data_IF_846617925784
#
_entry.id   IF_846617925784
#
_cell.length_a   1.000
_cell.length_b   1.000
_cell.length_c   1.000
_cell.angle_alpha   90.00
_cell.angle_beta   90.00
_cell.angle_gamma   90.00
#
_symmetry.space_group_name_H-M   'P 1'
#
loop_
_entity.id
_entity.type
_entity.pdbx_description
1 polymer ?
#
# COMPACT_ATOMS: atom_id res chain seq x y z
N UNK A 1 23.44 15.93 -17.89
CA UNK A 1 23.06 14.67 -18.28
C UNK A 1 21.38 14.36 -17.62
N UNK A 2 20.64 15.31 -17.33
CA UNK A 2 19.77 15.20 -16.24
C UNK A 2 18.19 15.22 -16.25
N UNK A 3 17.68 14.91 -17.33
CA UNK A 3 16.33 15.40 -17.69
C UNK A 3 15.66 14.09 -18.19
N UNK A 4 15.60 12.83 -17.83
CA UNK A 4 15.55 11.78 -18.24
C UNK A 4 14.31 11.19 -17.53
N UNK A 5 14.06 11.84 -16.93
CA UNK A 5 12.82 11.31 -15.91
C UNK A 5 11.72 13.05 -15.73
N UNK A 6 11.89 13.93 -16.73
CA UNK A 6 11.20 15.40 -16.83
C UNK A 6 10.15 15.00 -17.23
N UNK A 7 9.96 14.06 -17.93
CA UNK A 7 8.88 13.70 -19.51
C UNK A 7 8.75 12.23 -19.48
N UNK A 8 7.72 11.55 -20.03
CA UNK A 8 6.89 10.63 -20.68
C UNK A 8 8.24 10.14 -22.14
N UNK A 9 8.02 11.18 -22.76
CA UNK A 9 8.91 10.63 -24.27
C UNK A 9 10.24 10.41 -23.86
N UNK A 10 11.05 11.37 -23.07
CA UNK A 10 12.81 11.32 -22.54
C UNK A 10 12.55 9.82 -22.13
N UNK A 11 11.91 9.43 -21.09
CA UNK A 11 11.98 8.10 -20.83
C UNK A 11 11.79 7.07 -21.62
N UNK A 12 11.03 7.15 -22.55
CA UNK A 12 10.81 5.87 -23.51
C UNK A 12 12.09 5.86 -24.49
N UNK A 13 12.52 7.09 -25.12
CA UNK A 13 13.46 7.24 -25.46
C UNK A 13 14.97 6.81 -25.22
N UNK A 14 14.98 7.23 -23.72
CA UNK A 14 16.14 6.60 -23.12
C UNK A 14 16.38 5.46 -22.85
N UNK A 15 15.24 4.54 -22.05
CA UNK A 15 15.19 3.20 -22.23
C UNK A 15 15.42 2.35 -23.97
N UNK A 16 15.36 2.84 -24.94
CA UNK A 16 15.19 2.69 -25.94
C UNK A 16 17.03 2.60 -26.76
N UNK A 17 17.27 3.68 -26.10
CA UNK A 17 18.61 4.01 -26.93
C UNK A 17 19.93 3.45 -26.42
N UNK A 18 19.81 3.96 -24.65
CA UNK A 18 20.62 3.30 -23.56
C UNK A 18 20.51 2.13 -23.40
N UNK A 19 19.13 2.13 -22.70
CA UNK A 19 19.48 0.40 -22.07
C UNK A 19 19.02 -0.79 -23.02
N UNK A 20 18.54 -0.77 -24.20
CA UNK A 20 18.27 -1.39 -24.77
C UNK A 20 18.24 -1.81 -26.25
N UNK A 21 19.43 -0.95 -26.69
CA UNK A 21 20.18 -0.45 -28.22
C UNK A 21 19.04 -0.76 -28.94
N UNK A 22 17.96 -0.82 -28.85
CA UNK A 22 17.03 -0.74 -29.64
C UNK A 22 16.64 0.04 -31.31
N UNK A 23 16.73 -0.25 -32.18
CA UNK A 23 16.38 0.54 -33.37
C UNK A 23 14.79 1.17 -33.41
N UNK A 24 14.97 2.65 -33.55
CA UNK A 24 13.19 2.73 -33.74
C UNK A 24 12.08 2.13 -34.27
N UNK A 25 12.57 1.29 -35.55
CA UNK A 25 11.93 0.52 -36.84
C UNK A 25 11.43 -0.66 -35.85
N UNK A 26 12.50 -1.62 -34.84
CA UNK A 26 12.23 -2.51 -34.52
C UNK A 26 11.07 -2.54 -32.97
N UNK A 27 11.30 -1.43 -32.08
CA UNK A 27 10.12 -0.98 -31.18
C UNK A 27 9.19 -0.84 -31.94
N UNK A 28 8.64 -0.07 -33.54
CA UNK A 28 7.17 0.40 -33.86
C UNK A 28 7.04 -0.72 -33.91
N UNK A 29 7.64 -1.68 -34.60
CA UNK A 29 6.90 -3.09 -35.07
C UNK A 29 6.87 -4.02 -33.66
N UNK A 30 7.21 -3.98 -33.02
CA UNK A 30 6.81 -4.52 -31.69
C UNK A 30 5.34 -4.17 -31.13
N UNK A 31 5.34 -2.61 -30.94
CA UNK A 31 4.46 -2.22 -30.80
C UNK A 31 3.31 -1.96 -31.50
N UNK A 32 3.05 -2.80 -32.85
CA UNK A 32 2.13 -2.56 -33.66
C UNK A 32 1.83 -1.13 -34.30
N UNK A 33 3.24 -0.28 -34.19
CA UNK A 33 2.58 1.40 -34.74
C UNK A 33 3.72 1.53 -36.09
N UNK A 34 3.36 2.50 -36.74
CA UNK A 34 4.03 3.05 -37.77
C UNK A 34 5.12 3.77 -36.92
N UNK A 35 6.54 3.77 -37.62
CA UNK A 35 8.03 4.29 -37.07
C UNK A 35 8.21 5.94 -36.89
N UNK A 36 6.67 6.62 -37.18
CA UNK A 36 6.59 8.05 -37.25
C UNK A 36 5.73 8.40 -35.98
N UNK A 37 4.90 7.06 -36.07
CA UNK A 37 3.82 7.03 -34.27
C UNK A 37 5.12 7.25 -33.73
N UNK A 38 5.88 6.10 -33.28
CA UNK A 38 7.05 5.46 -32.10
C UNK A 38 7.95 6.84 -32.19
N UNK A 39 8.53 7.67 -33.43
CA UNK A 39 9.12 9.12 -33.31
C UNK A 39 8.18 10.08 -32.46
N UNK A 40 6.94 10.33 -32.53
CA UNK A 40 5.78 11.06 -32.13
C UNK A 40 5.66 10.87 -30.22
N UNK A 41 6.15 9.82 -30.05
CA UNK A 41 5.98 9.18 -28.54
C UNK A 41 7.19 9.69 -27.94
N UNK A 42 8.51 9.21 -28.85
CA UNK A 42 9.54 10.16 -27.72
C UNK A 42 10.21 11.19 -28.41
N UNK A 43 9.11 12.40 -28.76
CA UNK A 43 9.36 13.10 -28.90
C UNK A 43 8.68 14.62 -28.48
N UNK A 44 7.28 13.39 -27.85
CA UNK A 44 6.32 14.23 -27.17
C UNK A 44 4.89 15.16 -27.73
N UNK A 45 5.24 14.51 -29.33
CA UNK A 45 4.22 15.44 -30.27
C UNK A 45 2.58 14.60 -30.07
N UNK A 46 2.34 13.46 -29.64
CA UNK A 46 1.26 12.77 -29.51
C UNK A 46 1.05 12.51 -28.10
N UNK A 47 0.27 12.09 -27.38
CA UNK A 47 -0.16 11.71 -26.26
C UNK A 47 0.64 10.48 -25.64
N UNK A 48 1.28 9.80 -26.33
CA UNK A 48 1.95 8.69 -26.29
C UNK A 48 1.29 7.32 -26.27
N UNK A 49 1.99 5.96 -25.98
CA UNK A 49 1.32 4.60 -26.10
C UNK A 49 0.30 4.46 -25.10
N UNK A 50 -0.82 3.91 -25.43
CA UNK A 50 -1.62 3.19 -24.89
C UNK A 50 -0.87 2.15 -23.34
N UNK A 51 -1.65 1.75 -22.40
CA UNK A 51 -1.23 1.15 -21.30
C UNK A 51 -0.68 -0.34 -21.96
N UNK A 52 -1.89 -0.77 -22.53
CA UNK A 52 -1.46 -2.29 -23.22
C UNK A 52 -0.13 -2.19 -24.13
N UNK A 53 0.11 -1.07 -25.16
CA UNK A 53 0.74 -0.79 -26.22
C UNK A 53 2.19 -0.52 -25.49
N UNK A 54 2.10 -0.09 -24.28
CA UNK A 54 2.97 0.27 -22.95
C UNK A 54 3.87 -1.02 -22.06
N UNK A 55 2.82 -2.07 -21.95
CA UNK A 55 3.10 -3.21 -21.25
C UNK A 55 4.38 -3.84 -22.72
N UNK A 56 3.67 -4.01 -23.69
CA UNK A 56 4.37 -4.81 -24.72
C UNK A 56 5.57 -4.18 -24.75
N UNK A 57 5.96 -2.73 -25.29
CA UNK A 57 7.26 -1.48 -24.78
C UNK A 57 7.98 -1.97 -23.96
N UNK A 58 7.63 -2.52 -22.64
CA UNK A 58 8.04 -2.76 -21.84
C UNK A 58 8.74 -4.05 -21.74
N UNK A 59 7.78 -5.15 -22.05
CA UNK A 59 8.87 -6.18 -22.28
C UNK A 59 9.62 -6.11 -23.38
N UNK A 60 9.43 -5.73 -24.64
CA UNK A 60 10.60 -5.81 -25.54
C UNK A 60 11.50 -5.21 -25.25
N UNK A 61 11.45 -4.14 -24.14
CA UNK A 61 12.84 -3.64 -23.84
C UNK A 61 13.16 -4.27 -22.65
N UNK A 62 12.77 -4.74 -22.14
CA UNK A 62 13.25 -5.83 -21.00
C UNK A 62 13.27 -5.14 -19.68
N UNK A 63 12.32 -4.07 -19.58
CA UNK A 63 12.19 -3.31 -18.61
C UNK A 63 11.93 -3.85 -17.37
N UNK A 64 10.73 -5.22 -17.27
CA UNK A 64 10.86 -6.04 -16.06
C UNK A 64 9.44 -5.38 -15.22
N UNK A 65 8.62 -4.55 -15.72
CA UNK A 65 7.45 -3.70 -15.66
C UNK A 65 7.93 -2.26 -15.05
N UNK A 66 8.92 -1.81 -14.58
CA UNK A 66 9.44 -0.55 -14.53
C UNK A 66 9.40 0.47 -15.71
N UNK A 67 9.51 -0.08 -16.89
CA UNK A 67 8.93 1.00 -17.44
C UNK A 67 7.76 1.35 -18.04
N UNK A 68 7.03 0.42 -17.31
CA UNK A 68 5.21 0.26 -17.35
C UNK A 68 5.35 1.69 -16.17
N UNK A 69 5.28 1.21 -15.25
CA UNK A 69 5.02 1.97 -13.72
C UNK A 69 5.51 3.22 -13.47
N UNK A 70 7.01 3.78 -14.02
CA UNK A 70 7.43 4.78 -14.29
C UNK A 70 6.63 5.68 -14.94
N UNK A 71 6.45 5.48 -16.50
CA UNK A 71 5.92 6.02 -17.51
C UNK A 71 4.14 6.70 -16.34
N UNK A 72 3.89 6.16 -15.92
CA UNK A 72 2.12 6.02 -15.00
C UNK A 72 2.79 7.27 -13.78
N UNK A 73 3.64 7.15 -12.85
CA UNK A 73 4.42 7.69 -11.83
C UNK A 73 4.74 9.00 -12.35
N UNK A 74 5.21 9.40 -13.52
CA UNK A 74 5.48 11.12 -13.83
C UNK A 74 4.53 11.64 -13.98
N UNK A 75 3.29 11.42 -14.48
CA UNK A 75 1.89 12.25 -13.75
C UNK A 75 0.66 11.89 -12.74
N UNK A 76 1.95 11.61 -11.82
CA UNK A 76 0.99 11.81 -10.29
C UNK A 76 0.74 12.98 -10.17
N UNK A 77 2.06 14.16 -10.06
CA UNK A 77 1.92 15.24 -9.56
C UNK A 77 0.67 16.02 -10.27
N UNK A 78 -0.01 15.51 -11.83
CA UNK A 78 -0.85 16.13 -12.00
C UNK A 78 -1.95 16.14 -11.87
N UNK A 79 -1.91 14.79 -10.87
CA UNK A 79 -3.30 14.22 -10.42
C UNK A 79 -4.23 13.86 -9.50
N UNK A 80 -3.07 13.68 -8.57
CA UNK A 80 -3.11 13.37 -7.42
C UNK A 80 -2.56 14.93 -6.24
N UNK A 81 -2.90 14.71 -5.35
CA UNK A 81 -2.17 15.86 -4.28
C UNK A 81 -1.32 15.73 -3.75
N UNK A 82 -0.43 16.42 -3.39
CA UNK A 82 0.78 15.43 -2.14
C UNK A 82 0.54 15.47 -1.14
N UNK A 83 0.58 14.30 -0.22
CA UNK A 83 0.16 14.19 1.26
C UNK A 83 1.57 14.04 1.65
N UNK A 84 1.13 14.17 2.85
CA UNK A 84 2.38 13.92 3.96
C UNK A 84 2.61 12.21 3.95
N UNK A 85 1.38 11.57 3.54
CA UNK A 85 1.67 9.95 4.06
C UNK A 85 1.12 9.07 2.62
N UNK A 86 1.59 8.09 2.64
CA UNK A 86 1.56 7.42 1.52
C UNK A 86 1.80 5.67 1.83
N UNK A 87 1.25 5.10 0.87
CA UNK A 87 1.36 3.29 1.56
C UNK A 87 1.17 2.84 0.02
N UNK A 88 1.18 1.47 0.13
CA UNK A 88 1.10 0.26 -0.94
C UNK A 88 1.16 -0.69 -0.29
N UNK A 89 0.12 -2.04 -0.94
CA UNK A 89 0.11 -3.29 -0.42
C UNK A 89 0.15 -4.01 -1.64
N UNK A 90 2.18 -4.71 -1.77
CA UNK A 90 2.14 -5.20 -2.43
C UNK A 90 1.81 -6.61 -2.46
N UNK A 91 1.42 -7.08 -4.04
CA UNK A 91 0.41 -8.54 -3.68
C UNK A 91 1.35 -9.52 -4.64
N UNK A 92 1.14 -10.89 -3.89
CA UNK A 92 2.25 -11.83 -4.87
C UNK A 92 3.08 -12.07 -4.40
N UNK A 93 4.24 -12.68 -4.69
CA UNK A 93 5.42 -13.12 -4.23
C UNK A 93 6.26 -11.88 -4.34
N UNK A 94 7.29 -12.74 -3.20
CA UNK A 94 8.71 -11.51 -2.64
C UNK A 94 9.25 -10.95 -4.09
N UNK A 95 9.14 -10.11 -4.53
CA UNK A 95 10.19 -9.54 -5.51
C UNK A 95 10.18 -8.17 -5.71
N UNK A 96 11.48 -7.50 -6.75
CA UNK A 96 12.18 -6.52 -6.66
C UNK A 96 10.96 -5.55 -6.62
N UNK A 97 10.97 -4.23 -5.63
CA UNK A 97 10.09 -2.75 -5.90
C UNK A 97 10.70 -1.88 -5.40
N UNK A 98 9.92 -0.87 -5.77
CA UNK A 98 10.82 0.59 -5.53
C UNK A 98 9.35 1.45 -5.35
N UNK A 99 9.85 2.77 -4.85
CA UNK A 99 9.14 3.56 -4.21
C UNK A 99 9.66 4.64 -4.58
N UNK A 100 8.84 5.66 -5.70
CA UNK A 100 9.71 6.97 -6.02
C UNK A 100 9.31 8.20 -5.26
N UNK A 101 10.08 8.58 -4.49
CA UNK A 101 9.70 9.80 -2.99
C UNK A 101 10.51 11.40 -3.56
N UNK A 102 8.96 11.86 -3.96
CA UNK A 102 9.27 13.36 -4.23
C UNK A 102 8.78 14.55 -3.20
N UNK A 103 9.43 15.25 -2.88
CA UNK A 103 8.93 16.19 -1.85
C UNK A 103 8.12 17.69 -2.85
N UNK A 104 6.95 17.83 -2.59
CA UNK A 104 6.19 19.42 -2.43
C UNK A 104 7.52 20.25 -2.67
N UNK A 105 7.35 21.04 -3.45
CA UNK A 105 7.87 22.69 -3.18
C UNK A 105 9.86 22.42 -3.79
N UNK A 106 10.65 23.47 -3.11
CA UNK A 106 11.14 23.41 -3.92
C UNK A 106 12.54 23.64 -3.36
N UNK A 107 12.18 22.94 -1.80
CA UNK A 107 13.56 22.43 -0.25
C UNK A 107 13.35 21.22 -0.54
N UNK A 108 14.15 20.63 0.23
CA UNK A 108 14.21 19.10 0.53
C UNK A 108 13.53 19.10 1.35
N UNK A 109 13.75 17.95 1.80
CA UNK A 109 12.65 17.23 2.85
C UNK A 109 13.28 15.80 3.36
N UNK A 110 12.28 15.54 4.31
CA UNK A 110 12.86 13.93 4.92
C UNK A 110 11.94 13.21 4.69
N UNK A 111 12.25 11.81 4.74
CA UNK A 111 11.34 10.81 4.55
C UNK A 111 11.55 9.78 5.47
N UNK A 112 10.59 8.98 6.11
CA UNK A 112 10.21 7.86 7.10
C UNK A 112 9.22 6.05 5.54
N UNK A 113 10.12 5.02 5.40
CA UNK A 113 9.87 4.54 4.97
C UNK A 113 9.87 3.37 5.64
N UNK A 114 8.69 2.83 5.96
CA UNK A 114 8.26 1.39 6.81
C UNK A 114 7.79 0.28 6.00
N UNK A 115 8.63 -0.87 5.26
CA UNK A 115 8.00 -1.62 4.78
C UNK A 115 8.33 -3.32 5.55
N UNK A 116 7.22 -3.72 6.43
CA UNK A 116 7.56 -4.77 7.22
C UNK A 116 8.55 -4.34 8.31
N UNK A 117 9.86 -5.67 8.38
CA UNK A 117 10.36 -5.00 9.45
C UNK A 117 11.41 -3.94 9.19
N UNK A 118 11.63 -3.15 7.91
CA UNK A 118 12.47 -2.38 7.16
C UNK A 118 11.90 -1.25 7.58
N UNK A 119 12.58 -0.12 7.86
CA UNK A 119 13.03 1.24 8.32
C UNK A 119 13.92 2.05 7.66
N UNK A 120 13.35 3.15 6.88
CA UNK A 120 14.74 3.88 6.38
C UNK A 120 14.25 4.96 6.60
N UNK A 121 14.85 6.10 6.97
CA UNK A 121 14.93 8.00 7.51
C UNK A 121 15.95 7.80 5.92
N UNK A 122 15.47 8.85 5.44
CA UNK A 122 16.35 9.07 4.03
C UNK A 122 15.74 11.01 3.82
N UNK A 123 16.88 11.42 3.43
CA UNK A 123 16.60 12.65 2.45
C UNK A 123 16.13 12.71 1.50
N UNK A 124 15.04 13.56 0.90
CA UNK A 124 14.63 13.69 -0.33
C UNK A 124 14.59 14.95 -1.18
N UNK A 125 15.41 15.54 -2.26
CA UNK A 125 15.91 16.23 -2.82
C UNK A 125 14.51 16.86 -3.23
N UNK A 126 14.93 17.93 -3.49
CA UNK A 126 13.71 18.88 -4.20
C UNK A 126 14.06 18.34 -5.73
N UNK A 127 12.70 18.75 -6.49
CA UNK A 127 12.50 18.51 -7.78
C UNK A 127 12.56 16.76 -8.48
N UNK A 128 13.80 16.22 -8.59
CA UNK A 128 13.31 14.83 -9.20
C UNK A 128 13.21 13.18 -8.11
N UNK A 129 13.44 13.87 -6.83
CA UNK A 129 12.94 13.31 -5.62
C UNK A 129 14.56 11.63 -5.63
N UNK A 130 13.73 11.10 -4.96
CA UNK A 130 14.89 9.91 -4.74
C UNK A 130 14.09 8.89 -5.16
N UNK A 131 14.30 7.52 -5.32
CA UNK A 131 14.06 6.29 -5.55
C UNK A 131 14.53 5.21 -4.29
N UNK A 132 13.79 4.40 -3.62
CA UNK A 132 14.03 4.12 -2.75
C UNK A 132 13.92 2.51 -3.07
N UNK A 133 14.84 1.29 -3.34
CA UNK A 133 14.18 -0.07 -3.99
C UNK A 133 14.52 -0.84 -3.00
N UNK A 134 13.48 -2.44 -3.03
CA UNK A 134 14.19 -2.74 -2.06
C UNK A 134 12.99 -4.25 -2.82
N UNK A 135 13.16 -5.45 -1.66
CA UNK A 135 11.93 -6.51 -2.08
C UNK A 135 11.01 -6.44 -1.31
N UNK A 136 9.10 -6.73 -2.33
CA UNK A 136 8.41 -6.67 -1.43
C UNK A 136 7.80 -7.92 -0.69
N UNK A 137 8.06 -7.65 0.76
CA UNK A 137 8.43 -8.79 1.67
C UNK A 137 6.81 -9.32 2.01
N UNK A 138 5.73 -8.66 2.18
CA UNK A 138 4.48 -8.80 2.80
C UNK A 138 3.59 -8.12 2.07
N UNK A 139 2.18 -8.73 2.01
CA UNK A 139 1.25 -7.90 1.36
C UNK A 139 0.57 -7.08 2.87
N UNK A 140 1.07 -7.51 4.32
CA UNK A 140 0.65 -6.60 5.33
C UNK A 140 2.09 -6.85 6.41
N UNK A 141 2.04 -5.84 6.75
CA UNK A 141 1.58 -4.19 6.91
C UNK A 141 2.30 -3.76 5.45
N UNK A 142 1.15 -3.07 5.04
CA UNK A 142 1.68 -2.33 3.55
C UNK A 142 3.07 -1.52 3.86
N UNK A 143 3.59 -1.33 2.57
CA UNK A 143 5.02 -0.24 2.94
C UNK A 143 4.30 1.26 2.67
N UNK A 144 4.37 2.09 4.15
CA UNK A 144 4.37 3.32 4.10
C UNK A 144 5.03 4.12 4.57
N UNK A 145 5.07 5.58 3.56
CA UNK A 145 5.73 6.73 3.49
C UNK A 145 5.31 8.07 3.83
N UNK A 146 6.24 8.47 5.32
CA UNK A 146 5.68 9.25 5.93
C UNK A 146 6.81 10.72 5.97
N UNK A 147 6.36 11.75 5.26
CA UNK A 147 7.59 12.83 4.96
C UNK A 147 7.22 13.81 6.28
N UNK A 148 8.11 14.79 6.24
CA UNK A 148 8.17 15.60 6.93
C UNK A 148 6.84 17.00 6.69
N UNK A 149 6.76 17.28 4.93
CA UNK A 149 6.28 18.01 4.45
C UNK A 149 5.11 16.93 3.05
N UNK A 150 4.26 17.95 2.14
CA UNK A 150 3.72 17.59 1.70
C UNK A 150 4.57 16.58 0.38
N UNK A 151 4.13 15.37 -0.04
CA UNK A 151 4.79 15.11 -1.15
C UNK A 151 4.15 14.22 -2.22
N UNK A 152 4.80 13.45 -2.88
CA UNK A 152 4.12 12.11 -3.65
C UNK A 152 5.11 11.24 -3.98
N UNK A 153 4.57 10.16 -3.58
CA UNK A 153 4.83 8.28 -3.86
C UNK A 153 4.17 7.99 -4.78
N UNK A 154 5.28 7.08 -6.25
CA UNK A 154 4.89 6.22 -6.66
C UNK A 154 5.48 5.08 -6.53
N UNK A 155 4.94 3.81 -6.51
CA UNK A 155 5.19 2.06 -6.18
C UNK A 155 5.34 1.71 -7.65
N UNK A 156 6.60 0.74 -7.33
CA UNK A 156 6.32 0.27 -8.79
C UNK A 156 7.08 -1.31 -8.73
N UNK A 157 7.04 -2.08 -9.91
CA UNK A 157 7.66 -3.43 -9.12
C UNK A 157 9.26 -3.35 -10.24
N UNK A 158 10.18 -3.90 -9.26
CA UNK A 158 11.37 -4.69 -10.46
C UNK A 158 12.62 -3.64 -10.39
N UNK A 159 13.57 -3.68 -11.16
CA UNK A 159 14.78 -3.17 -10.88
C UNK A 159 15.24 -2.21 -11.45
N UNK A 160 15.08 -0.77 -10.44
CA UNK A 160 16.00 0.40 -11.20
C UNK A 160 17.12 0.29 -12.08
N UNK A 161 17.33 1.06 -13.11
CA UNK A 161 18.55 0.67 -13.93
C UNK A 161 19.56 1.75 -13.31
N UNK A 162 20.74 1.91 -13.03
CA UNK A 162 21.61 2.53 -12.15
C UNK A 162 21.85 4.29 -12.40
N UNK A 163 20.91 4.35 -13.79
CA UNK A 163 21.64 5.80 -15.02
C UNK A 163 20.23 6.00 -14.67
N UNK A 164 19.17 5.49 -14.23
CA UNK A 164 17.43 6.04 -14.46
C UNK A 164 17.42 7.69 -14.21
N UNK A 165 18.70 8.67 -13.56
CA UNK A 165 18.53 9.67 -13.61
C UNK A 165 18.12 10.83 -11.97
N UNK A 166 17.19 9.73 -11.38
CA UNK A 166 17.70 10.48 -9.74
C UNK A 166 18.32 9.09 -8.85
N UNK A 167 18.85 9.69 -8.14
CA UNK A 167 19.19 8.82 -6.78
C UNK A 167 19.02 7.43 -6.52
N UNK A 168 19.26 6.14 -6.53
CA UNK A 168 18.94 4.96 -6.14
C UNK A 168 19.36 5.15 -4.72
N UNK A 169 18.89 4.59 -3.79
CA UNK A 169 19.03 3.93 -2.56
C UNK A 169 18.27 2.69 -2.36
N UNK A 170 19.38 1.54 -2.26
CA UNK A 170 19.13 0.38 -1.86
C UNK A 170 18.79 0.36 -0.71
N UNK A 171 17.16 0.49 -0.26
CA UNK A 171 16.79 0.33 1.12
C UNK A 171 17.20 -0.82 2.13
N UNK A 172 17.70 -1.87 1.06
CA UNK A 172 17.85 -3.00 2.01
C UNK A 172 19.81 -2.86 3.19
N UNK A 173 20.01 -2.09 2.60
CA UNK A 173 21.54 -1.67 2.81
C UNK A 173 21.78 -0.91 4.19
N UNK A 174 20.63 0.39 4.23
CA UNK A 174 20.36 1.33 4.53
C UNK A 174 19.31 0.99 6.13
N UNK A 175 18.37 0.30 5.91
CA UNK A 175 17.21 -0.21 6.82
C UNK A 175 17.73 -0.57 7.70
N UNK A 176 17.49 -0.04 8.83
CA UNK A 176 17.78 -0.12 10.19
C UNK A 176 16.02 -1.10 10.64
N UNK A 177 16.66 -2.00 11.13
CA UNK A 177 15.21 -2.75 11.85
C UNK A 177 15.27 -2.38 12.89
N UNK A 178 14.14 -1.29 12.38
CA UNK A 178 13.54 -0.67 13.49
C UNK A 178 13.12 -0.58 14.55
N UNK A 179 13.00 0.03 15.80
CA UNK A 179 12.94 -0.23 17.20
C UNK A 179 11.15 -1.08 17.88
N UNK A 180 10.48 -0.47 16.72
CA UNK A 180 9.06 -0.17 16.59
C UNK A 180 8.44 -1.76 15.31
N UNK A 181 9.25 -2.02 14.94
CA UNK A 181 8.53 -3.30 14.17
C UNK A 181 10.27 -4.33 13.48
N UNK A 182 10.91 -4.44 14.40
CA UNK A 182 11.53 -5.21 14.12
C UNK A 182 11.32 -6.74 14.16
N UNK A 183 12.29 -8.28 13.18
CA UNK A 183 11.40 -9.04 13.39
C UNK A 183 10.98 -9.42 14.45
N UNK A 184 11.82 -8.86 16.03
CA UNK A 184 11.82 -8.88 16.87
C UNK A 184 9.90 -8.14 17.69
N UNK A 185 9.63 -7.13 17.20
CA UNK A 185 7.95 -6.91 17.12
C UNK A 185 6.62 -7.69 16.78
N UNK A 186 7.26 -8.42 15.83
CA UNK A 186 6.07 -9.47 15.17
C UNK A 186 6.49 -10.82 16.01
N UNK A 187 7.71 -11.07 16.44
CA UNK A 187 7.93 -11.85 17.60
C UNK A 187 7.58 -11.68 18.64
N UNK A 188 7.39 -10.12 19.39
CA UNK A 188 7.16 -9.68 20.41
C UNK A 188 5.57 -10.02 20.91
N UNK A 189 5.04 -9.75 19.52
CA UNK A 189 3.74 -9.41 19.73
C UNK A 189 2.87 -11.08 19.70
N UNK A 190 3.81 -11.73 18.57
CA UNK A 190 3.85 -13.02 18.83
C UNK A 190 4.13 -14.24 20.40
N UNK A 191 5.08 -13.32 20.80
CA UNK A 191 5.37 -13.28 22.46
C UNK A 191 4.61 -13.22 23.29
N UNK A 192 4.18 -11.98 22.68
CA UNK A 192 2.55 -11.05 24.10
C UNK A 192 1.74 -12.10 23.55
N UNK A 193 0.74 -12.29 22.77
CA UNK A 193 -0.04 -13.71 22.51
C UNK A 193 0.49 -14.56 23.04
N UNK A 194 1.25 -14.76 23.42
CA UNK A 194 2.02 -15.89 24.31
C UNK A 194 2.47 -15.69 25.52
N UNK A 195 2.33 -14.54 26.11
CA UNK A 195 2.91 -14.15 27.25
C UNK A 195 2.10 -14.70 28.71
N UNK A 196 0.70 -15.85 28.64
CA UNK A 196 0.50 -16.12 29.25
C UNK A 196 1.11 -17.88 29.46
N UNK A 197 2.27 -18.13 28.20
CA UNK A 197 2.86 -18.94 28.43
C UNK A 197 4.29 -18.86 28.48
N UNK A 198 5.28 -17.57 28.14
CA UNK A 198 6.33 -16.68 28.69
C UNK A 198 6.68 -17.56 30.28
N UNK A 199 5.35 -17.30 31.09
CA UNK A 199 5.79 -18.44 32.57
C UNK A 199 5.91 -19.82 32.49
N UNK A 200 5.34 -20.24 31.63
CA UNK A 200 4.75 -21.67 30.85
C UNK A 200 6.06 -22.55 30.40
N UNK A 201 7.14 -21.23 29.27
CA UNK A 201 8.26 -21.88 29.17
C UNK A 201 9.41 -21.29 30.30
N UNK A 202 9.57 -20.67 31.60
CA UNK A 202 10.30 -20.77 32.30
C UNK A 202 11.23 -19.65 32.22
N UNK A 203 11.00 -18.50 31.32
CA UNK A 203 11.46 -17.15 30.84
C UNK A 203 11.86 -17.05 29.27
N UNK A 204 12.21 -16.08 29.11
CA UNK A 204 12.54 -15.82 27.74
C UNK A 204 13.71 -16.90 26.89
N UNK A 205 14.75 -17.25 27.73
CA UNK A 205 16.09 -18.10 27.53
C UNK A 205 15.27 -19.53 26.91
N UNK A 206 14.43 -20.08 27.35
CA UNK A 206 13.80 -21.27 27.13
C UNK A 206 13.13 -21.09 25.92
N UNK A 207 12.24 -20.23 25.71
CA UNK A 207 11.40 -19.53 24.47
C UNK A 207 12.26 -19.65 23.18
N UNK A 208 13.39 -18.57 23.66
CA UNK A 208 14.54 -18.54 22.41
C UNK A 208 14.96 -20.41 22.11
N UNK A 209 15.13 -20.60 23.22
CA UNK A 209 15.66 -22.46 22.73
C UNK A 209 14.47 -22.59 22.10
N UNK A 210 13.40 -22.97 22.48
CA UNK A 210 12.34 -23.27 21.59
C UNK A 210 11.76 -23.32 20.18
N UNK A 211 12.49 -21.77 19.94
CA UNK A 211 12.20 -21.22 18.47
C UNK A 211 13.14 -21.27 17.78
N UNK A 212 14.46 -21.52 18.49
CA UNK A 212 15.77 -22.13 17.87
C UNK A 212 16.00 -23.39 17.29
N UNK A 213 15.36 -24.32 18.28
CA UNK A 213 14.61 -25.76 17.49
C UNK A 213 14.32 -25.94 16.19
N UNK A 214 13.11 -25.05 16.11
CA UNK A 214 12.06 -25.03 14.93
C UNK A 214 12.94 -24.74 13.76
N UNK A 215 13.36 -22.91 14.23
CA UNK A 215 14.29 -22.25 13.18
C UNK A 215 15.26 -22.27 12.96
N UNK A 216 16.37 -23.27 13.61
CA UNK A 216 17.41 -23.58 13.70
C UNK A 216 18.60 -22.03 13.82
N UNK A 217 19.86 -22.04 13.56
CA UNK A 217 20.55 -20.90 13.67
C UNK A 217 19.62 -19.54 12.58
N UNK A 218 19.04 -19.54 12.11
CA UNK A 218 17.96 -18.55 11.50
C UNK A 218 17.69 -17.40 13.01
N UNK A 219 17.70 -18.25 14.28
CA UNK A 219 17.38 -17.35 15.37
C UNK A 219 18.11 -16.56 16.04
N UNK A 220 19.53 -16.77 15.60
CA UNK A 220 20.92 -16.20 16.69
C UNK A 220 21.27 -14.49 15.68
N UNK A 221 21.07 -14.65 14.62
CA UNK A 221 20.87 -13.07 14.23
C UNK A 221 19.85 -12.45 14.69
N UNK A 222 18.38 -12.57 15.23
CA UNK A 222 17.74 -12.02 15.69
C UNK A 222 17.81 -11.83 16.93
N UNK A 223 18.69 -12.55 17.71
CA UNK A 223 18.49 -12.45 19.04
C UNK A 223 19.18 -11.49 19.90
N UNK A 224 20.08 -10.96 19.42
CA UNK A 224 20.89 -9.89 19.54
C UNK A 224 19.97 -8.67 19.98
N UNK A 225 19.08 -8.53 18.77
CA UNK A 225 18.25 -7.66 18.72
C UNK A 225 16.95 -7.57 19.43
N UNK A 226 16.34 -9.05 19.44
CA UNK A 226 15.69 -9.01 20.29
C UNK A 226 15.18 -9.25 22.18
N UNK A 227 16.79 -9.36 22.40
CA UNK A 227 16.96 -9.08 24.17
C UNK A 227 16.97 -7.46 24.33
N UNK A 228 17.41 -6.53 23.29
CA UNK A 228 17.27 -5.15 23.97
C UNK A 228 15.55 -4.67 23.62
N UNK A 229 15.37 -4.99 22.50
CA UNK A 229 13.66 -4.77 22.22
C UNK A 229 12.26 -5.69 23.11
N UNK A 230 12.62 -6.37 24.16
CA UNK A 230 11.92 -7.30 24.93
C UNK A 230 11.49 -6.47 26.20
N UNK A 231 11.99 -4.99 26.17
CA UNK A 231 11.78 -4.07 27.14
C UNK A 231 10.83 -3.29 27.00
N UNK A 232 10.54 -2.83 25.57
CA UNK A 232 9.34 -2.04 25.28
C UNK A 232 8.34 -2.54 24.54
N UNK A 233 7.50 -2.47 25.79
CA UNK A 233 5.86 -2.79 25.78
C UNK A 233 4.96 -1.62 24.93
N UNK A 234 5.07 -2.26 23.51
CA UNK A 234 3.77 -1.58 22.61
C UNK A 234 2.59 -2.09 22.98
N UNK A 235 1.48 -1.35 22.62
CA UNK A 235 0.36 -1.83 23.53
C UNK A 235 -0.97 -2.03 22.23
N UNK A 236 -1.23 -3.18 22.04
CA UNK A 236 -2.55 -3.45 21.36
C UNK A 236 -3.80 -2.76 21.30
N UNK A 237 -3.88 -2.13 22.31
CA UNK A 237 -4.96 -1.30 22.79
C UNK A 237 -4.43 0.47 22.13
N UNK A 238 -5.16 0.83 21.38
CA UNK A 238 -5.32 2.18 20.98
C UNK A 238 -6.49 3.15 21.53
N UNK A 239 -5.61 4.16 22.18
CA UNK A 239 -7.12 5.17 22.81
C UNK A 239 -7.72 6.27 21.43
N UNK A 240 -8.50 5.75 21.14
CA UNK A 240 -8.76 7.01 20.48
C UNK A 240 -10.31 7.75 20.74
N UNK A 241 -10.31 8.02 22.27
CA UNK A 241 -11.39 8.64 22.94
C UNK A 241 -10.97 9.58 22.67
N UNK A 242 -10.07 10.71 22.45
CA UNK A 242 -9.73 12.03 22.09
C UNK A 242 -9.46 12.26 20.77
N UNK A 243 -9.78 11.59 19.79
CA UNK A 243 -9.85 11.81 18.23
C UNK A 243 -11.27 12.88 17.69
N UNK A 244 -10.83 13.37 16.71
CA UNK A 244 -11.80 14.40 16.19
C UNK A 244 -12.90 13.23 15.88
N UNK A 245 -13.82 13.60 16.60
CA UNK A 245 -15.53 12.78 15.83
C UNK A 245 -16.36 13.46 15.68
N UNK A 246 -16.71 12.80 14.48
CA UNK A 246 -18.07 13.86 14.13
C UNK A 246 -19.14 12.65 13.33
N UNK A 247 -20.45 12.97 13.32
CA UNK A 247 -21.51 12.15 12.86
C UNK A 247 -21.65 12.33 11.67
N UNK A 248 -21.01 13.55 10.97
CA UNK A 248 -21.61 13.79 9.49
C UNK A 248 -21.11 12.81 8.54
N UNK A 249 -21.97 13.02 7.30
CA UNK A 249 -21.36 12.14 6.02
C UNK A 249 -20.48 12.91 5.45
N UNK A 250 -19.43 12.41 4.96
CA UNK A 250 -18.71 12.81 4.12
C UNK A 250 -18.76 12.43 2.64
N UNK A 251 -18.08 13.19 1.93
CA UNK A 251 -18.53 12.89 -0.28
C UNK A 251 -17.67 11.40 0.35
N UNK A 252 -18.83 10.66 -0.81
CA UNK A 252 -18.48 9.19 -1.37
C UNK A 252 -17.15 9.39 -2.42
N UNK A 253 -17.15 10.27 -2.69
CA UNK A 253 -15.71 10.55 -4.07
C UNK A 253 -15.85 12.12 -4.21
N UNK A 254 -14.31 11.87 -5.26
CA UNK A 254 -13.09 13.13 -5.30
C UNK A 254 -14.20 14.04 -6.35
N UNK A 255 -15.36 13.91 -6.83
CA UNK A 255 -15.61 14.28 -8.00
C UNK A 255 -15.22 14.78 -9.37
N UNK A 256 -15.82 14.44 -10.33
CA UNK A 256 -15.78 14.66 -12.03
C UNK A 256 -14.42 14.89 -12.22
N UNK A 257 -14.06 16.12 -12.32
CA UNK A 257 -12.86 16.43 -12.71
C UNK A 257 -11.87 16.28 -12.01
N UNK A 258 -11.54 15.40 -11.06
CA UNK A 258 -10.31 14.82 -10.48
C UNK A 258 -10.28 13.59 -11.28
N UNK A 259 -11.56 12.77 -11.52
CA UNK A 259 -11.36 11.23 -11.90
C UNK A 259 -10.69 11.28 -13.62
N UNK A 260 -11.37 12.64 -14.03
CA UNK A 260 -11.12 13.13 -15.38
C UNK A 260 -9.78 12.96 -15.58
N UNK A 261 -8.68 13.80 -14.61
CA UNK A 261 -7.42 14.33 -14.71
C UNK A 261 -6.45 13.34 -14.60
N UNK A 262 -7.02 12.39 -13.16
CA UNK A 262 -6.30 11.51 -12.65
C UNK A 262 -6.54 9.77 -13.86
N UNK A 263 -7.73 9.91 -14.46
CA UNK A 263 -7.93 9.08 -15.87
C UNK A 263 -6.57 9.19 -17.34
N UNK A 264 -6.66 10.57 -17.05
CA UNK A 264 -5.55 11.29 -18.58
C UNK A 264 -4.25 10.91 -17.80
N UNK A 265 -3.77 11.40 -16.60
CA UNK A 265 -2.52 11.11 -16.18
C UNK A 265 -2.17 9.74 -16.03
N UNK A 266 -2.98 8.79 -15.41
CA UNK A 266 -2.70 7.19 -15.93
C UNK A 266 -2.85 6.76 -17.42
N UNK A 267 -3.14 7.57 -18.46
CA UNK A 267 -3.36 7.28 -19.87
C UNK A 267 -4.22 6.41 -20.23
N UNK A 268 -5.24 6.54 -19.69
CA UNK A 268 -6.25 5.29 -19.52
C UNK A 268 -7.52 6.37 -20.48
N UNK A 269 -8.17 6.07 -21.81
CA UNK A 269 -9.15 5.90 -22.29
C UNK A 269 -10.33 5.71 -21.79
N UNK A 270 -11.32 6.35 -21.87
CA UNK A 270 -12.91 5.95 -21.22
C UNK A 270 -13.12 4.46 -21.70
N UNK A 271 -13.26 4.25 -22.62
CA UNK A 271 -13.00 2.74 -22.65
C UNK A 271 -12.22 1.75 -21.91
N UNK A 272 -11.21 2.27 -22.15
CA UNK A 272 -9.97 1.13 -20.96
C UNK A 272 -10.55 1.09 -19.50
N UNK A 273 -10.34 2.47 -19.01
CA UNK A 273 -10.82 2.63 -17.78
C UNK A 273 -12.25 1.98 -17.56
N UNK A 274 -13.49 1.53 -18.48
CA UNK A 274 -14.69 1.12 -18.01
C UNK A 274 -14.52 0.16 -18.33
N UNK A 275 -13.80 -0.64 -19.22
CA UNK A 275 -13.36 -2.44 -18.76
C UNK A 275 -12.53 -2.90 -17.93
N UNK A 276 -11.51 -2.49 -17.28
CA UNK A 276 -10.78 -2.27 -16.55
C UNK A 276 -11.63 -2.28 -15.17
N UNK A 277 -12.63 -1.11 -14.99
CA UNK A 277 -13.65 -1.38 -13.69
C UNK A 277 -14.26 -2.44 -13.88
N UNK A 278 -15.00 -2.56 -15.29
CA UNK A 278 -15.77 -3.82 -15.23
C UNK A 278 -15.37 -5.48 -14.91
N UNK A 279 -14.13 -5.57 -15.12
CA UNK A 279 -12.83 -6.89 -14.64
C UNK A 279 -13.22 -7.17 -13.34
N UNK A 280 -13.31 -5.77 -12.49
CA UNK A 280 -12.79 -5.65 -11.14
C UNK A 280 -13.62 -7.14 -10.36
N UNK A 281 -15.33 -7.10 -10.63
CA UNK A 281 -16.40 -8.15 -10.50
C UNK A 281 -17.08 -8.10 -11.38
N UNK A 282 -17.04 -9.43 -11.60
CA UNK A 282 -17.87 -9.60 -13.19
C UNK A 282 -19.58 -9.93 -12.78
N UNK A 283 -19.67 -10.20 -11.23
CA UNK A 283 -21.00 -10.49 -10.60
C UNK A 283 -21.89 -8.70 -10.80
N UNK A 284 -21.19 -8.02 -10.74
CA UNK A 284 -21.50 -6.77 -10.79
C UNK A 284 -21.95 -6.42 -12.75
N UNK A 285 -22.86 -5.52 -12.58
CA UNK A 285 -23.52 -4.45 -13.78
C UNK A 285 -22.20 -4.07 -14.63
N UNK A 286 -22.04 -4.13 -15.70
CA UNK A 286 -20.60 -3.67 -16.41
C UNK A 286 -20.67 -1.93 -16.44
N UNK A 287 -19.65 -1.39 -16.33
CA UNK A 287 -19.16 -0.06 -16.27
C UNK A 287 -18.73 0.39 -17.70
N UNK A 288 -19.54 1.47 -18.31
CA UNK A 288 -19.25 1.89 -19.46
C UNK A 288 -18.86 3.22 -20.02
N UNK A 289 -18.54 3.28 -21.21
CA UNK A 289 -17.97 4.79 -21.48
C UNK A 289 -19.01 5.80 -20.95
N UNK A 290 -20.32 5.68 -21.31
CA UNK A 290 -20.88 6.66 -20.59
C UNK A 290 -20.98 6.98 -19.13
N UNK A 291 -21.01 5.87 -18.23
CA UNK A 291 -21.04 5.72 -17.18
C UNK A 291 -20.00 6.87 -16.56
N UNK A 292 -18.61 6.60 -17.25
CA UNK A 292 -17.41 7.51 -16.88
C UNK A 292 -17.41 8.84 -17.21
N UNK A 293 -18.07 8.95 -18.70
CA UNK A 293 -17.99 10.21 -19.18
C UNK A 293 -18.96 11.05 -18.11
N UNK A 294 -20.52 10.67 -17.61
CA UNK A 294 -21.29 11.39 -17.24
C UNK A 294 -20.85 11.82 -15.87
N UNK A 295 -20.19 10.68 -14.81
CA UNK A 295 -19.28 11.04 -13.58
C UNK A 295 -18.11 12.21 -14.08
N UNK A 296 -17.22 12.00 -14.88
CA UNK A 296 -16.73 13.58 -15.11
C UNK A 296 -17.04 14.73 -15.55
N UNK A 297 -18.41 14.89 -15.51
CA UNK A 297 -18.77 15.85 -15.73
C UNK A 297 -19.97 16.09 -14.33
N UNK A 298 -20.05 15.31 -13.67
CA UNK A 298 -20.62 15.80 -12.29
C UNK A 298 -21.21 15.19 -11.98
N UNK A 299 -22.12 14.06 -12.79
CA UNK A 299 -23.08 13.07 -12.31
C UNK A 299 -22.74 12.33 -11.69
N UNK A 300 -23.39 11.34 -10.78
CA UNK A 300 -23.73 10.32 -10.14
C UNK A 300 -24.05 9.43 -11.01
N UNK A 301 -23.51 8.19 -11.25
CA UNK A 301 -24.20 7.28 -12.23
C UNK A 301 -24.91 6.16 -10.89
N UNK A 302 -25.44 5.56 -11.63
CA UNK A 302 -26.08 4.32 -10.28
C UNK A 302 -25.88 3.39 -10.80
N UNK A 303 -24.29 2.96 -10.90
CA UNK A 303 -23.83 1.70 -10.96
C UNK A 303 -23.09 1.06 -9.54
N UNK A 304 -23.80 -0.17 -9.51
CA UNK A 304 -23.11 -0.29 -8.49
C UNK A 304 -21.52 -0.78 -8.39
N UNK A 305 -20.94 -0.02 -6.90
CA UNK A 305 -19.73 0.23 -6.34
C UNK A 305 -19.03 0.96 -7.59
N UNK A 306 -18.88 2.35 -8.27
CA UNK A 306 -18.32 2.58 -9.33
C UNK A 306 -17.59 3.00 -9.09
N UNK A 307 -17.14 3.91 -8.16
CA UNK A 307 -15.90 4.70 -7.46
C UNK A 307 -15.15 3.93 -6.78
N UNK A 308 -15.40 3.01 -5.99
CA UNK A 308 -14.67 1.84 -5.17
C UNK A 308 -13.53 0.95 -7.11
N UNK A 309 -14.42 0.67 -7.59
CA UNK A 309 -13.76 -0.41 -9.03
C UNK A 309 -13.17 0.73 -9.76
N UNK A 310 -13.29 1.76 -10.16
CA UNK A 310 -12.57 2.88 -10.61
C UNK A 310 -11.51 3.28 -9.85
N UNK A 311 -11.14 3.47 -8.67
CA UNK A 311 -9.99 4.01 -7.32
C UNK A 311 -9.15 2.40 -8.10
N UNK A 312 -9.84 1.09 -7.91
CA UNK A 312 -8.90 -0.11 -8.04
C UNK A 312 -8.55 0.27 -9.40
N UNK A 313 -9.06 0.47 -10.83
CA UNK A 313 -8.53 0.34 -11.85
C UNK A 313 -7.38 1.31 -11.97
N UNK A 314 -7.36 2.79 -11.28
CA UNK A 314 -7.17 3.98 -11.71
C UNK A 314 -5.64 3.37 -10.41
N UNK A 315 -5.41 2.76 -9.97
CA UNK A 315 -4.58 2.50 -8.79
C UNK A 315 -4.39 3.49 -8.39
N UNK A 316 -5.07 4.32 -7.31
CA UNK A 316 -5.33 5.79 -6.45
C UNK A 316 -5.13 4.90 -5.11
N UNK A 317 -5.33 3.74 -4.80
CA UNK A 317 -4.96 2.95 -3.13
C UNK A 317 -5.95 4.08 -2.13
N UNK A 318 -7.53 3.99 -2.64
CA UNK A 318 -8.65 4.17 -1.73
C UNK A 318 -8.54 5.94 -1.98
N UNK A 319 -7.89 6.31 -2.05
CA UNK A 319 -7.87 8.02 -2.37
C UNK A 319 -8.96 8.87 -2.90
N UNK A 320 -9.82 8.16 -4.19
CA UNK A 320 -10.42 8.93 -4.87
C UNK A 320 -11.80 8.68 -4.37
N UNK A 321 -11.99 7.95 -3.34
CA UNK A 321 -13.32 7.55 -2.76
C UNK A 321 -13.18 6.85 -0.87
N UNK A 322 -14.18 7.81 -0.94
CA UNK A 322 -14.87 7.14 0.76
C UNK A 322 -16.13 7.05 0.23
N UNK A 323 -16.31 5.32 0.16
CA UNK A 323 -17.39 4.84 0.18
C UNK A 323 -17.94 3.94 0.96
N UNK A 324 -19.16 4.15 1.51
CA UNK A 324 -19.63 3.28 2.91
C UNK A 324 -20.22 1.93 1.96
N UNK A 325 -19.64 1.24 2.41
CA UNK A 325 -20.43 -0.63 2.40
C UNK A 325 -21.30 -1.16 2.71
N UNK A 326 -21.51 -0.97 4.24
CA UNK A 326 -22.09 -1.47 5.38
C UNK A 326 -22.32 -0.57 6.56
N UNK A 327 -23.45 -0.17 7.00
CA UNK A 327 -24.66 -0.07 8.19
C UNK A 327 -25.21 -1.03 8.98
N UNK A 328 -24.76 -0.87 10.11
CA UNK A 328 -25.64 -1.81 11.15
C UNK A 328 -26.10 -1.06 12.49
N UNK A 329 -27.12 -1.33 12.19
CA UNK A 329 -27.83 -0.50 13.99
C UNK A 329 -27.99 -0.87 14.86
N UNK A 330 -27.92 -0.76 16.27
CA UNK A 330 -27.72 -1.45 17.55
C UNK A 330 -27.31 -2.88 17.38
N UNK A 331 -25.77 -2.90 17.43
CA UNK A 331 -25.35 -3.80 17.93
C UNK A 331 -25.78 -4.80 18.63
N UNK A 332 -26.42 -5.72 18.73
CA UNK A 332 -26.65 -6.82 19.78
C UNK A 332 -25.32 -7.24 20.74
N UNK A 333 -24.69 -7.74 19.52
CA UNK A 333 -23.30 -8.59 19.76
C UNK A 333 -22.56 -9.07 18.48
N UNK A 334 -21.69 -8.17 18.59
CA UNK A 334 -20.30 -8.02 17.81
C UNK A 334 -21.10 -7.88 16.21
N UNK A 335 -20.47 -7.61 15.15
CA UNK A 335 -20.39 -7.36 13.96
C UNK A 335 -19.98 -7.69 12.96
N UNK A 336 -20.25 -8.51 11.40
CA UNK A 336 -18.93 -9.01 10.69
C UNK A 336 -19.60 -7.85 9.86
N UNK A 337 -17.87 -7.44 8.45
CA UNK A 337 -18.18 -6.57 8.58
C UNK A 337 -17.63 -7.22 6.96
N UNK A 338 -18.05 -7.36 5.33
CA UNK A 338 -17.45 -7.64 3.99
C UNK A 338 -17.66 -6.75 3.18
N UNK A 339 -15.98 -6.44 2.94
CA UNK A 339 -15.84 -5.85 2.11
C UNK A 339 -15.72 -6.39 0.54
N UNK A 340 -15.95 -5.41 -0.66
CA UNK A 340 -16.03 -5.86 -1.87
C UNK A 340 -14.93 -6.83 -1.89
N UNK A 341 -14.95 -7.88 -2.93
CA UNK A 341 -14.03 -9.04 -2.49
C UNK A 341 -12.57 -8.23 -3.02
N UNK A 342 -12.97 -7.30 -4.64
CA UNK A 342 -11.66 -6.99 -5.79
C UNK A 342 -10.92 -5.96 -4.65
N UNK A 343 -11.46 -5.75 -3.16
CA UNK A 343 -10.78 -4.17 -2.84
C UNK A 343 -9.29 -5.09 -2.26
N UNK A 344 -8.33 -3.84 -2.29
CA UNK A 344 -7.19 -4.20 -1.84
C UNK A 344 -6.92 -2.20 -1.29
N UNK A 345 -6.63 -1.68 -0.38
CA UNK A 345 -6.53 -0.29 0.42
C UNK A 345 -7.10 -0.52 1.95
N UNK A 346 -7.25 1.00 2.15
CA UNK A 346 -7.64 1.15 3.31
C UNK A 346 -9.21 1.03 3.59
N UNK A 347 -9.66 0.95 4.27
CA UNK A 347 -11.07 0.27 4.95
C UNK A 347 -11.13 1.43 6.57
N UNK A 348 -12.28 1.75 6.37
CA UNK A 348 -12.94 2.54 7.63
C UNK A 348 -14.00 2.05 8.18
N UNK A 349 -14.12 2.44 9.38
CA UNK A 349 -14.86 2.24 10.79
C UNK A 349 -15.78 3.32 11.72
N UNK A 350 -16.47 3.61 11.67
CA UNK A 350 -17.22 4.35 12.34
C UNK A 350 -17.72 3.51 13.17
N UNK A 351 -17.78 4.58 14.48
CA UNK A 351 -18.53 3.88 16.03
C UNK A 351 -19.42 4.85 16.27
N UNK A 352 -20.68 4.53 16.30
CA UNK A 352 -21.87 5.67 16.68
C UNK A 352 -22.11 5.04 17.99
N UNK A 353 -22.58 6.12 18.77
CA UNK A 353 -23.24 5.86 20.08
C UNK A 353 -25.08 5.60 19.78
N UNK A 354 -25.35 4.36 19.51
CA UNK A 354 -27.08 4.29 19.32
C UNK A 354 -27.98 4.89 20.65
N UNK A 355 -27.71 4.27 22.25
CA UNK A 355 -27.90 4.02 23.28
C UNK A 355 -27.03 3.98 24.33
N UNK A 356 -27.51 3.47 25.33
CA UNK A 356 -26.32 3.77 26.67
C UNK A 356 -25.45 2.61 26.62
N UNK A 357 -24.55 2.96 26.26
CA UNK A 357 -23.39 1.78 25.96
C UNK A 357 -22.84 1.57 27.31
N UNK A 358 -22.75 0.05 28.03
CA UNK A 358 -22.24 -0.05 29.23
C UNK A 358 -20.53 -0.33 29.00
N UNK A 359 -19.79 -0.26 27.93
CA UNK A 359 -18.53 -0.46 27.93
C UNK A 359 -18.23 0.65 26.50
N UNK A 360 -16.96 1.65 26.48
CA UNK A 360 -16.66 2.33 25.92
C UNK A 360 -15.32 1.60 24.81
N UNK A 361 -15.47 0.36 24.86
CA UNK A 361 -14.46 -0.35 23.70
C UNK A 361 -15.23 -1.24 23.05
N UNK A 362 -14.07 -1.58 21.84
CA UNK A 362 -14.34 -2.76 20.69
C UNK A 362 -13.00 -3.58 20.57
N UNK A 363 -12.64 -4.42 20.02
CA UNK A 363 -11.82 -5.65 19.43
C UNK A 363 -12.49 -5.54 18.14
N UNK A 364 -11.28 -5.17 16.82
CA UNK A 364 -11.36 -5.05 15.64
C UNK A 364 -10.81 -7.25 15.69
N UNK A 365 -11.24 -7.72 15.04
CA UNK A 365 -10.79 -9.41 14.47
C UNK A 365 -10.55 -9.43 13.04
N UNK A 366 -9.86 -9.33 12.50
CA UNK A 366 -9.75 -9.59 11.03
C UNK A 366 -8.19 -10.94 10.96
N UNK A 367 -8.95 -11.84 10.80
CA UNK A 367 -8.33 -13.31 11.39
C UNK A 367 -6.86 -13.06 10.03
N UNK A 368 -5.68 -13.74 10.57
CA UNK A 368 -5.31 -14.29 12.38
C UNK A 368 -5.56 -12.71 12.98
N UNK A 369 -5.28 -11.54 12.93
CA UNK A 369 -5.45 -10.58 13.71
C UNK A 369 -6.64 -9.88 14.40
N UNK A 370 -5.72 -9.22 15.61
CA UNK A 370 -6.76 -8.50 16.80
C UNK A 370 -6.11 -7.02 16.79
N UNK A 371 -7.23 -5.87 17.04
CA UNK A 371 -6.54 -4.78 17.94
C UNK A 371 -7.94 -4.15 18.70
N UNK A 372 -7.29 -3.78 20.23
CA UNK A 372 -8.33 -3.26 20.96
C UNK A 372 -8.40 -2.23 20.65
N UNK A 373 -9.59 -1.02 20.84
CA UNK A 373 -9.71 0.30 20.53
C UNK A 373 -10.36 0.70 22.11
N UNK A 374 -10.24 1.81 22.25
CA UNK A 374 -10.87 2.47 23.32
C UNK A 374 -11.51 3.84 22.37
N UNK A 375 -12.89 3.77 22.63
CA UNK A 375 -14.01 4.58 21.83
C UNK A 375 -14.30 6.03 22.75
N UNK A 376 -14.97 6.54 21.82
CA UNK A 376 -15.66 7.66 21.74
C UNK A 376 -17.39 7.69 20.67
N UNK A 377 -18.13 8.42 20.92
CA UNK A 377 -19.08 8.43 19.81
C UNK A 377 -18.60 9.02 18.34
N UNK A 378 -18.73 8.62 17.50
CA UNK A 378 -18.32 9.30 16.42
C UNK A 378 -17.09 9.36 16.02
N UNK A 379 -16.49 8.08 16.57
CA UNK A 379 -15.15 8.14 16.43
C UNK A 379 -14.81 7.28 14.55
N UNK A 380 -13.99 8.17 13.72
CA UNK A 380 -13.96 6.96 12.64
C UNK A 380 -12.57 6.59 12.72
N UNK A 381 -12.07 5.05 12.84
CA UNK A 381 -10.91 4.21 12.90
C UNK A 381 -10.67 3.59 11.16
N UNK A 382 -9.18 4.19 10.74
CA UNK A 382 -9.06 3.24 9.37
C UNK A 382 -7.76 2.36 9.26
N UNK A 383 -8.10 1.04 8.52
CA UNK A 383 -7.24 -0.10 8.54
C UNK A 383 -6.72 -0.73 7.12
N UNK A 384 -5.87 -1.10 6.89
CA UNK A 384 -5.83 -1.44 5.57
C UNK A 384 -5.79 -3.25 5.49
N UNK A 385 -6.97 -3.74 4.14
CA UNK A 385 -7.32 -4.97 3.87
C UNK A 385 -5.75 -4.90 2.77
N UNK A 386 -5.23 -6.42 3.01
CA UNK A 386 -4.07 -6.31 2.23
C UNK A 386 -4.27 -7.19 1.00
N UNK A 387 -5.38 -8.44 1.36
CA UNK A 387 -5.32 -9.23 0.67
C UNK A 387 -6.82 -9.75 0.24
N UNK A 388 -7.52 -9.81 -0.99
CA UNK A 388 -9.05 -10.15 -1.75
C UNK A 388 -9.29 -11.25 -1.20
N UNK A 389 -8.61 -12.13 -0.68
CA UNK A 389 -8.99 -13.46 0.40
C UNK A 389 -9.06 -13.03 2.09
N UNK A 390 -8.80 -12.11 2.32
CA UNK A 390 -8.89 -11.86 3.95
C UNK A 390 -10.38 -12.09 4.17
N UNK A 391 -10.17 -12.87 5.27
CA UNK A 391 -11.73 -13.37 6.08
C UNK A 391 -12.52 -11.40 6.36
N UNK A 392 -13.90 -11.75 6.78
CA UNK A 392 -14.30 -10.40 6.64
C UNK A 392 -14.00 -9.89 7.95
N UNK A 393 -14.11 -8.88 8.64
CA UNK A 393 -13.71 -7.71 9.88
C UNK A 393 -15.09 -8.18 10.71
N UNK A 394 -14.28 -9.28 11.71
CA UNK A 394 -15.04 -8.92 12.61
C UNK A 394 -14.84 -7.97 13.85
N UNK A 395 -15.69 -7.37 14.10
CA UNK A 395 -15.83 -5.94 15.64
C UNK A 395 -16.88 -6.87 16.44
N UNK A 396 -15.92 -6.93 17.30
CA UNK A 396 -16.48 -7.32 19.24
C UNK A 396 -16.95 -6.03 19.71
N UNK A 397 -18.11 -5.77 20.22
CA UNK A 397 -18.75 -4.37 20.45
C UNK A 397 -19.80 -4.91 21.55
N UNK A 398 -20.08 -4.33 22.56
CA UNK A 398 -20.62 -3.89 23.30
C UNK A 398 -22.34 -3.61 22.84
N UNK A 399 -23.68 -3.82 23.11
CA UNK A 399 -24.92 -3.69 23.07
C UNK A 399 -24.85 -2.09 22.91
N UNK A 400 -25.66 -0.66 22.49
CA UNK A 400 -26.10 0.42 22.67
C UNK A 400 -24.44 1.06 21.23
N UNK A 401 -24.28 0.57 20.61
CA UNK A 401 -23.47 0.51 19.56
C UNK A 401 -24.22 0.57 18.00
N UNK A 402 -23.63 1.34 17.54
CA UNK A 402 -24.24 1.35 15.83
C UNK A 402 -22.37 1.67 14.73
N UNK A 403 -22.96 0.97 13.94
CA UNK A 403 -21.32 0.60 12.98
C UNK A 403 -21.37 1.14 11.46
N UNK A 404 -20.89 2.07 11.23
CA UNK A 404 -20.82 2.26 9.82
C UNK A 404 -19.46 1.74 9.39
N UNK A 405 -19.26 1.23 8.09
CA UNK A 405 -18.01 0.80 7.50
C UNK A 405 -18.16 0.88 5.95
N UNK A 406 -16.94 1.00 5.10
CA UNK A 406 -16.64 1.09 3.92
C UNK A 406 -15.16 1.47 3.89
N UNK A 407 -15.09 1.91 2.19
CA UNK A 407 -13.44 1.66 1.86
C UNK A 407 -13.13 2.76 1.30
N UNK A 408 -11.56 3.56 0.71
CA UNK A 408 -10.96 4.11 1.03
C UNK A 408 -10.68 5.32 2.00
N UNK A 409 -9.80 6.42 1.78
CA UNK A 409 -9.58 7.75 2.55
C UNK A 409 -10.77 8.45 3.23
N UNK A 410 -10.93 7.69 4.35
CA UNK A 410 -11.94 9.02 5.37
C UNK A 410 -10.84 10.09 5.97
N UNK A 411 -11.29 10.65 5.26
CA UNK A 411 -10.73 12.30 6.14
C UNK A 411 -9.99 12.19 7.55
N UNK A 412 -11.17 11.90 8.11
CA UNK A 412 -11.38 12.14 9.88
C UNK A 412 -10.70 10.60 10.61
N UNK A 413 -10.40 9.89 9.68
CA UNK A 413 -10.38 8.75 10.44
C UNK A 413 -8.98 8.73 10.84
N UNK A 414 -8.62 7.99 12.29
CA UNK A 414 -7.38 7.62 12.70
C UNK A 414 -7.26 6.25 12.46
N UNK A 415 -5.69 6.51 11.86
CA UNK A 415 -4.72 4.85 11.33
C UNK A 415 -4.51 4.24 12.34
N UNK A 416 -5.53 3.15 12.56
CA UNK A 416 -4.88 2.05 13.39
C UNK A 416 -4.22 0.83 12.98
N UNK A 417 -3.60 1.20 11.54
CA UNK A 417 -2.96 -0.12 11.26
C UNK A 417 -1.91 -0.57 11.90
N UNK A 418 -1.27 0.52 12.94
CA UNK A 418 -0.13 -0.24 13.83
C UNK A 418 -0.39 -1.05 15.03
N UNK A 419 0.18 -2.08 15.43
CA UNK A 419 -0.08 -2.72 16.81
C UNK A 419 -1.39 -3.93 16.54
N UNK A 420 -1.74 -4.70 15.60
CA UNK A 420 -2.28 -5.80 16.27
C UNK A 420 -1.67 -6.95 16.00
N UNK A 421 -2.44 -7.68 17.24
CA UNK A 421 -1.77 -8.77 17.83
C UNK A 421 -2.16 -9.57 16.72
N UNK A 422 -1.57 -11.31 17.03
CA UNK A 422 -2.18 -12.54 16.62
C UNK A 422 -3.04 -13.33 17.48
N UNK A 423 -4.27 -13.71 16.86
CA UNK A 423 -5.36 -14.30 17.66
C UNK A 423 -4.79 -15.75 18.50
N UNK A 424 -4.04 -16.53 18.03
CA UNK A 424 -3.58 -17.83 18.59
C UNK A 424 -2.01 -17.71 18.16
N UNK A 425 -1.84 -19.16 18.88
CA UNK A 425 -0.24 -19.35 18.82
C UNK A 425 0.13 -20.32 17.51
N UNK A 426 -0.57 -21.14 16.70
CA UNK A 426 0.28 -21.78 15.60
C UNK A 426 0.03 -21.23 14.81
N UNK A 427 -0.80 -20.16 14.65
CA UNK A 427 -1.20 -19.18 13.04
C UNK A 427 0.20 -17.70 13.09
N UNK A 428 0.56 -17.83 14.49
CA UNK A 428 1.63 -16.87 14.88
C UNK A 428 3.41 -17.39 14.18
N UNK A 429 3.74 -18.92 14.55
CA UNK A 429 4.38 -19.85 13.82
C UNK A 429 4.25 -19.49 12.61
N UNK A 430 3.10 -20.04 11.74
CA UNK A 430 3.10 -19.71 10.38
C UNK A 430 3.23 -18.77 9.83
N UNK A 431 3.02 -17.59 10.53
CA UNK A 431 3.16 -16.09 10.02
C UNK A 431 4.47 -16.28 9.78
N UNK A 432 5.25 -15.85 11.21
CA UNK A 432 6.22 -15.97 11.35
C UNK A 432 7.35 -16.72 10.17
N UNK A 433 6.97 -18.19 10.04
CA UNK A 433 8.09 -19.11 9.33
C UNK A 433 8.05 -18.22 7.54
N UNK A 434 6.43 -18.03 7.04
CA UNK A 434 6.54 -16.74 6.10
C UNK A 434 7.68 -15.94 5.92
N UNK A 435 7.29 -14.90 6.77
CA UNK A 435 8.41 -14.00 7.27
C UNK A 435 9.55 -13.65 6.95
N UNK A 436 10.23 -14.66 7.71
CA UNK A 436 11.70 -15.37 8.30
C UNK A 436 12.22 -15.70 6.45
N UNK A 437 11.44 -16.40 5.67
CA UNK A 437 11.59 -17.19 4.52
C UNK A 437 11.73 -15.69 3.37
N UNK A 438 11.12 -14.56 3.36
CA UNK A 438 11.12 -13.65 2.58
C UNK A 438 12.52 -12.65 3.23
N UNK A 439 12.48 -12.44 4.20
CA UNK A 439 13.90 -11.91 5.11
C UNK A 439 14.97 -12.45 4.42
N UNK A 440 15.20 -13.76 4.20
CA UNK A 440 16.89 -14.53 3.73
C UNK A 440 16.68 -14.70 2.49
N UNK A 441 15.44 -14.38 1.68
CA UNK A 441 15.68 -14.35 0.51
C UNK A 441 16.11 -13.06 0.21
N UNK A 442 16.11 -11.49 0.60
CA UNK A 442 15.94 -9.90 0.52
C UNK A 442 17.35 -10.87 0.91
N UNK A 443 17.84 -10.93 1.82
CA UNK A 443 19.65 -11.23 2.46
C UNK A 443 20.20 -11.66 1.12
N UNK A 444 19.80 -12.77 0.81
CA UNK A 444 20.40 -14.03 -0.40
C UNK A 444 20.65 -13.19 -1.70
N UNK A 445 19.72 -12.29 -1.86
CA UNK A 445 20.04 -11.65 -3.21
C UNK A 445 20.67 -9.84 -3.47
N UNK A 446 20.64 -9.66 -1.83
CA UNK A 446 21.45 -8.41 -1.81
C UNK A 446 23.15 -8.47 -2.68
N UNK A 447 23.18 -7.86 -3.36
CA UNK A 447 24.51 -8.16 -4.25
C UNK A 447 25.86 -8.21 -3.36
N UNK A 448 26.03 -7.44 -2.04
CA UNK A 448 26.83 -8.08 -1.16
C UNK A 448 26.93 -8.81 -0.33
N UNK A 449 26.54 -9.95 -0.93
CA UNK A 449 26.71 -11.29 0.01
C UNK A 449 27.52 -11.61 1.24
N UNK A 450 27.90 -10.48 2.16
CA UNK A 450 27.76 -9.92 3.16
C UNK A 450 26.95 -10.35 3.96
N UNK A 451 26.99 -11.66 4.66
CA UNK A 451 26.36 -11.87 5.97
C UNK A 451 26.65 -11.58 6.92
N UNK A 452 26.51 -10.31 8.12
CA UNK A 452 26.33 -9.63 8.96
C UNK A 452 25.77 -10.63 9.87
#
# INVERSE_FOLDING_TARGET
MTDQLHRRPALLRWWRTEQSELSLEDLAQSAGVSRATMHNWETGQTDGPSLQQLAVLDDRLGAGEVLHDLYVALRTPDALNATPKWWRNFQGESRPCWAWLRVAGTQPGAARIDAGPFRLDCEVPAGEGVFAQAYAFASNPAVTVEFDRAGWVDFGYGVLPAAIGAGVIDAVKYAVIGSRDRPDHALVEASRTWMPSITEFGGPDRWFDTIRRRFGRRVEVARHFVTTSARTVVSTGVDVSKADASREAVPRHWGGDRYRRLRVARGFSLADLAQLASEQDPDLSAVTKDHLHRLEHGSTPRVPQLVERLDMALGADGRTCTAEVTTVQDVERGVEITFPPYWIGPVWVQFLQSGRATEHRARLVWSPWHKNLKLCDGVVVTTRRSEPSNAPLRIDLTAGWSVRAGVGVHPRAVDVNEGWGLLSRDVAFDTLTHYFKVLEAAFRNSPDGSRT
#
